data_IF_836580169238
#
_entry.id   IF_836580169238
#
_cell.length_a   1.000
_cell.length_b   1.000
_cell.length_c   1.000
_cell.angle_alpha   90.00
_cell.angle_beta   90.00
_cell.angle_gamma   90.00
#
_symmetry.space_group_name_H-M   'P 1'
#
loop_
_entity.id
_entity.type
_entity.pdbx_description
1 polymer ?
#
# COMPACT_ATOMS: atom_id res chain seq x y z
N UNK A 1 5.19 -5.09 -12.74
CA UNK A 1 4.26 -5.25 -14.11
C UNK A 1 3.45 -6.15 -13.58
N UNK A 2 3.42 -7.29 -12.90
CA UNK A 2 2.84 -8.51 -12.56
C UNK A 2 1.65 -8.21 -11.40
N UNK A 3 2.26 -6.91 -10.84
CA UNK A 3 1.16 -6.46 -9.67
C UNK A 3 -0.41 -5.93 -11.11
N UNK A 4 0.15 -5.01 -11.43
CA UNK A 4 -0.95 -4.52 -12.46
C UNK A 4 -1.49 -5.22 -13.14
N UNK A 5 -0.85 -6.02 -14.14
CA UNK A 5 -1.34 -6.90 -14.90
C UNK A 5 -2.29 -7.67 -13.94
N UNK A 6 -2.56 -8.35 -12.88
CA UNK A 6 -3.45 -8.93 -11.79
C UNK A 6 -4.63 -7.90 -11.60
N UNK A 7 -3.94 -6.94 -11.13
CA UNK A 7 -5.29 -5.85 -11.19
C UNK A 7 -6.14 -5.80 -12.17
N UNK A 8 -5.88 -5.77 -13.30
CA UNK A 8 -6.48 -5.29 -14.62
C UNK A 8 -7.36 -6.34 -14.81
N UNK A 9 -6.93 -7.89 -14.56
CA UNK A 9 -7.49 -9.11 -14.75
C UNK A 9 -8.89 -8.83 -13.54
N UNK A 10 -8.65 -8.49 -12.32
CA UNK A 10 -9.20 -8.54 -11.08
C UNK A 10 -11.00 -7.35 -11.18
N UNK A 11 -10.56 -6.42 -11.62
CA UNK A 11 -11.30 -5.26 -12.18
C UNK A 11 -10.49 -3.62 -12.50
N UNK A 12 -12.07 -2.52 -12.78
CA UNK A 12 -11.58 -1.90 -13.71
C UNK A 12 -11.56 -0.80 -12.22
N UNK A 13 -10.42 -0.20 -11.61
CA UNK A 13 -10.63 0.98 -10.20
C UNK A 13 -11.30 2.16 -11.07
N UNK A 14 -11.98 3.04 -10.35
CA UNK A 14 -12.17 4.90 -10.52
C UNK A 14 -10.70 4.86 -9.86
N UNK A 15 -9.85 4.71 -9.01
CA UNK A 15 -9.29 5.37 -8.14
C UNK A 15 -7.79 4.57 -8.48
N UNK A 16 -6.76 4.88 -7.85
CA UNK A 16 -5.19 4.18 -7.89
C UNK A 16 -4.85 5.17 -6.62
N UNK A 17 -4.66 4.29 -5.72
CA UNK A 17 -3.95 4.30 -4.32
C UNK A 17 -2.32 4.02 -4.27
N UNK A 18 -1.17 5.05 -4.38
CA UNK A 18 -0.55 3.97 -4.07
C UNK A 18 0.58 4.52 -2.64
N UNK A 19 0.33 4.01 -1.90
CA UNK A 19 1.14 4.39 -0.25
C UNK A 19 2.55 3.96 -0.36
N UNK A 20 3.06 4.96 0.38
CA UNK A 20 4.47 5.12 0.14
C UNK A 20 5.24 5.15 -1.68
N UNK A 21 4.76 6.08 -1.81
CA UNK A 21 4.85 6.36 -3.77
C UNK A 21 5.99 6.01 -3.73
N UNK A 22 6.69 6.85 -2.87
CA UNK A 22 8.48 6.56 -4.02
C UNK A 22 8.55 7.47 -5.34
N UNK A 23 8.91 7.09 -6.70
CA UNK A 23 9.25 7.60 -7.70
C UNK A 23 7.95 7.53 -8.20
N UNK A 24 7.00 7.37 -7.98
CA UNK A 24 5.50 6.57 -8.64
C UNK A 24 5.45 5.73 -9.87
N UNK A 25 6.26 4.70 -9.58
CA UNK A 25 6.38 3.74 -10.41
C UNK A 25 5.15 2.55 -10.94
N UNK A 26 4.39 2.41 -9.50
CA UNK A 26 3.66 1.68 -9.47
C UNK A 26 2.05 2.34 -10.18
N UNK A 27 2.02 3.68 -9.94
CA UNK A 27 1.32 4.39 -10.29
C UNK A 27 1.25 5.22 -11.70
N UNK A 28 2.67 5.45 -12.57
CA UNK A 28 2.78 5.24 -13.66
C UNK A 28 2.07 4.09 -14.71
N UNK A 29 2.50 2.77 -14.26
CA UNK A 29 1.59 1.72 -14.53
C UNK A 29 0.72 1.23 -14.54
N UNK A 30 0.03 1.87 -13.51
CA UNK A 30 -1.45 1.68 -13.10
C UNK A 30 -2.05 2.47 -14.07
N UNK A 31 -1.46 4.12 -14.39
CA UNK A 31 -2.12 4.47 -14.98
C UNK A 31 -2.29 4.69 -16.79
N UNK A 32 -1.19 3.83 -17.15
CA UNK A 32 -1.23 3.59 -18.16
C UNK A 32 -2.33 2.70 -18.70
N UNK A 33 -2.45 1.65 -17.36
CA UNK A 33 -3.36 0.75 -17.49
C UNK A 33 -4.96 0.81 -17.18
N UNK A 34 -5.43 2.26 -16.20
CA UNK A 34 -6.07 2.39 -16.11
C UNK A 34 -6.54 3.83 -16.40
N UNK A 35 -6.95 4.23 -17.59
CA UNK A 35 -6.70 5.54 -18.19
C UNK A 35 -7.73 6.32 -17.51
N UNK A 36 -8.73 6.25 -17.06
CA UNK A 36 -10.03 7.06 -16.50
C UNK A 36 -9.96 6.71 -15.15
N UNK A 37 -8.81 6.67 -14.13
CA UNK A 37 -8.80 6.37 -12.80
C UNK A 37 -8.20 7.59 -12.26
N UNK A 38 -8.30 8.13 -11.19
CA UNK A 38 -7.96 9.08 -10.36
C UNK A 38 -6.61 8.14 -10.20
N UNK A 39 -5.55 8.79 -9.48
CA UNK A 39 -4.23 8.29 -9.28
C UNK A 39 -3.34 9.23 -8.30
N UNK A 40 -3.49 8.41 -6.83
CA UNK A 40 -3.45 8.80 -5.77
C UNK A 40 -2.05 8.46 -5.19
N UNK A 41 -0.94 8.94 -4.87
CA UNK A 41 0.37 8.90 -4.00
C UNK A 41 0.61 9.70 -3.02
N UNK A 42 0.83 9.09 -2.18
CA UNK A 42 0.82 9.32 -0.50
C UNK A 42 2.50 9.17 -0.18
N UNK A 43 3.42 10.41 0.35
CA UNK A 43 4.45 10.31 0.85
C UNK A 43 5.20 11.32 1.98
N UNK A 44 5.79 10.74 3.06
CA UNK A 44 6.09 11.62 3.53
C UNK A 44 7.19 12.70 3.48
N UNK A 45 7.91 11.91 2.64
CA UNK A 45 9.48 12.48 1.57
C UNK A 45 8.55 13.17 0.66
N UNK A 46 9.33 14.66 0.79
CA UNK A 46 9.06 15.88 -0.14
C UNK A 46 9.89 15.36 -1.19
N UNK A 47 10.80 14.67 -1.23
CA UNK A 47 11.82 14.48 -2.53
C UNK A 47 11.57 13.30 -3.47
N UNK A 48 10.50 12.15 -2.28
CA UNK A 48 9.77 11.07 -3.16
C UNK A 48 8.66 11.37 -3.93
N UNK A 49 7.99 12.71 -2.91
CA UNK A 49 6.85 13.20 -3.72
C UNK A 49 7.05 14.29 -5.28
N UNK A 50 7.81 15.43 -4.76
CA UNK A 50 8.46 15.58 -6.08
C UNK A 50 8.82 14.83 -7.25
N UNK A 51 9.74 13.62 -6.97
CA UNK A 51 9.96 12.84 -8.07
C UNK A 51 8.73 12.11 -8.32
N UNK A 52 8.15 12.00 -7.84
CA UNK A 52 6.59 11.16 -8.15
C UNK A 52 5.66 11.91 -9.44
N UNK A 53 5.69 13.14 -8.76
CA UNK A 53 5.42 14.27 -9.75
C UNK A 53 5.62 14.31 -11.19
N UNK A 54 6.84 14.70 -10.93
CA UNK A 54 7.89 14.37 -12.40
C UNK A 54 7.45 13.71 -13.20
N UNK A 55 7.77 11.93 -12.67
CA UNK A 55 7.64 11.58 -13.05
C UNK A 55 6.40 10.98 -13.95
N UNK A 56 4.78 11.50 -13.38
CA UNK A 56 3.37 11.13 -13.65
C UNK A 56 2.99 12.25 -14.78
N UNK A 57 4.06 13.53 -14.40
CA UNK A 57 3.74 14.33 -15.59
C UNK A 57 4.66 13.91 -17.00
N UNK A 58 5.84 13.43 -16.84
CA UNK A 58 6.41 12.69 -18.08
C UNK A 58 5.80 11.51 -18.48
N UNK A 59 5.29 10.81 -17.58
CA UNK A 59 4.22 9.56 -18.23
C UNK A 59 3.25 9.86 -18.50
N UNK A 60 2.65 11.28 -18.41
CA UNK A 60 1.48 11.45 -19.61
C UNK A 60 0.25 11.32 -18.53
N UNK A 61 0.52 11.16 -17.13
CA UNK A 61 -0.69 11.21 -16.02
C UNK A 61 -0.66 12.42 -15.28
N UNK A 62 -0.26 13.41 -15.24
CA UNK A 62 -0.25 14.36 -14.35
C UNK A 62 -1.44 15.13 -14.32
N UNK A 63 -2.31 14.90 -15.16
CA UNK A 63 -3.53 15.77 -15.29
C UNK A 63 -4.42 15.12 -14.28
N UNK A 64 -4.37 14.08 -13.78
CA UNK A 64 -5.54 13.09 -13.17
C UNK A 64 -4.60 12.51 -12.08
N UNK A 65 -3.64 12.75 -11.55
CA UNK A 65 -2.61 12.42 -10.61
C UNK A 65 -2.65 13.62 -9.56
N UNK A 66 -2.39 13.41 -7.84
CA UNK A 66 -2.71 13.93 -7.01
C UNK A 66 -1.55 12.94 -6.11
N UNK A 67 -0.46 13.98 -5.43
CA UNK A 67 0.30 13.28 -4.39
C UNK A 67 0.75 14.43 -3.44
N UNK A 68 0.09 13.78 -2.75
CA UNK A 68 -0.05 13.82 -1.27
C UNK A 68 1.15 13.92 -0.57
N UNK A 69 1.80 14.90 -0.14
CA UNK A 69 2.82 15.28 1.55
C UNK A 69 2.41 14.74 2.66
N UNK A 70 2.06 13.52 3.04
CA UNK A 70 1.42 13.22 4.43
C UNK A 70 1.91 11.43 4.86
N UNK A 71 1.61 11.29 5.58
CA UNK A 71 1.39 9.97 5.99
C UNK A 71 0.21 9.56 5.84
N UNK A 72 0.25 7.98 4.88
CA UNK A 72 -0.79 6.94 4.67
C UNK A 72 -1.79 6.81 5.48
N UNK A 73 -1.47 6.38 7.15
CA UNK A 73 -2.22 6.14 8.27
C UNK A 73 -3.17 7.16 8.21
N UNK A 74 -2.90 8.18 7.73
CA UNK A 74 -4.16 9.36 8.18
C UNK A 74 -5.29 9.38 6.56
N UNK A 75 -4.59 9.22 5.52
CA UNK A 75 -5.43 9.08 4.63
C UNK A 75 -6.98 8.28 4.55
N UNK A 76 -8.12 8.93 4.46
CA UNK A 76 -9.19 8.42 4.85
C UNK A 76 -10.05 9.24 3.50
N UNK A 77 -10.25 9.43 2.47
CA UNK A 77 -11.08 9.73 1.36
C UNK A 77 -11.99 8.65 1.02
N UNK A 78 -12.82 9.04 1.23
CA UNK A 78 -13.99 7.96 0.39
C UNK A 78 -14.14 8.58 -1.23
N UNK A 79 -14.31 7.59 -2.12
CA UNK A 79 -14.99 8.07 -3.17
C UNK A 79 -16.29 7.15 -4.11
N UNK A 80 -16.63 7.47 -4.81
CA UNK A 80 -18.05 6.84 -5.33
C UNK A 80 -16.87 5.12 -6.34
N UNK A 81 -17.11 4.19 -6.72
CA UNK A 81 -16.38 3.28 -7.26
C UNK A 81 -15.64 2.78 -6.28
N UNK A 82 -14.40 1.58 -7.34
CA UNK A 82 -13.49 1.02 -6.47
C UNK A 82 -12.59 1.97 -6.52
N UNK A 83 -11.76 1.24 -5.12
CA UNK A 83 -10.09 1.61 -5.30
C UNK A 83 -9.31 0.54 -5.14
N UNK A 84 -8.21 0.59 -6.35
CA UNK A 84 -7.39 -0.21 -6.39
C UNK A 84 -6.40 0.15 -5.15
N UNK A 85 -5.79 -0.56 -4.04
CA UNK A 85 -4.34 -0.11 -3.52
C UNK A 85 -3.03 -0.79 -3.89
N UNK A 86 -2.45 -0.41 -4.25
CA UNK A 86 -1.21 -0.75 -4.90
C UNK A 86 0.43 0.20 -4.70
N UNK A 87 1.35 -1.31 -4.45
CA UNK A 87 2.62 -0.27 -3.84
C UNK A 87 3.41 -1.66 -3.38
N UNK A 88 4.77 -0.90 -2.28
CA UNK A 88 5.68 -1.35 -1.79
C UNK A 88 5.71 -0.41 -0.34
N UNK A 89 5.01 -0.83 0.50
CA UNK A 89 5.22 -0.39 2.10
C UNK A 89 6.90 0.02 2.30
N UNK A 90 6.97 0.91 3.37
CA UNK A 90 8.60 1.17 3.53
C UNK A 90 8.58 -0.37 4.50
N UNK A 91 10.09 -0.82 4.52
CA UNK A 91 10.47 -1.55 5.03
C UNK A 91 11.46 -1.00 6.75
N UNK A 92 10.53 -0.81 7.45
CA UNK A 92 11.25 -0.05 8.36
C UNK A 92 11.06 -0.76 9.78
N UNK A 93 11.92 -0.85 10.57
CA UNK A 93 11.93 -1.96 11.51
C UNK A 93 11.58 -0.75 12.91
N UNK A 94 10.33 -2.08 13.62
CA UNK A 94 9.88 -1.75 15.18
C UNK A 94 10.81 -0.61 16.03
N UNK A 95 11.71 -0.79 16.22
CA UNK A 95 12.22 -0.16 16.92
C UNK A 95 12.96 1.44 16.59
N UNK A 96 12.98 1.84 14.96
CA UNK A 96 12.88 2.82 14.53
C UNK A 96 11.68 3.87 14.44
N UNK A 97 10.32 2.84 14.95
CA UNK A 97 9.06 3.33 14.99
C UNK A 97 8.56 4.29 16.58
N UNK A 98 8.48 5.38 15.95
CA UNK A 98 7.74 6.29 16.96
C UNK A 98 7.06 5.53 18.06
N UNK A 99 7.09 5.16 19.68
CA UNK A 99 5.78 5.18 20.49
C UNK A 99 4.19 5.73 19.94
N UNK A 100 3.93 6.75 19.76
CA UNK A 100 2.83 7.88 19.03
C UNK A 100 2.21 6.23 17.83
N UNK A 101 2.83 6.20 17.06
CA UNK A 101 2.24 5.30 16.32
C UNK A 101 2.08 3.73 16.38
N UNK A 102 2.92 3.04 17.09
CA UNK A 102 2.96 1.92 18.17
C UNK A 102 1.29 1.90 18.77
N UNK A 103 1.19 3.26 19.86
CA UNK A 103 -0.27 3.17 20.28
C UNK A 103 -1.21 3.26 19.02
N UNK A 104 -0.93 3.84 18.05
CA UNK A 104 -1.97 4.35 16.69
C UNK A 104 -2.80 2.53 16.53
N UNK A 105 -1.81 1.96 16.10
CA UNK A 105 -1.69 0.59 15.80
C UNK A 105 -2.41 -0.37 16.68
N UNK A 106 -1.70 -0.18 17.74
CA UNK A 106 -2.81 -0.73 18.74
C UNK A 106 -4.18 -0.43 19.23
N UNK A 107 -4.53 0.45 18.92
CA UNK A 107 -6.04 1.22 19.05
C UNK A 107 -6.38 1.01 17.92
N UNK A 108 -5.98 1.29 16.70
CA UNK A 108 -6.58 0.75 15.07
C UNK A 108 -7.05 -0.53 14.75
N UNK A 109 -6.01 -1.27 15.67
CA UNK A 109 -6.11 -3.03 15.33
C UNK A 109 -7.56 -3.54 16.56
N UNK A 110 -7.85 -2.66 17.58
CA UNK A 110 -8.69 -3.32 18.55
C UNK A 110 -9.88 -2.33 18.04
N UNK A 111 -10.41 -1.08 17.19
CA UNK A 111 -11.36 -1.05 16.60
C UNK A 111 -11.86 -2.54 15.22
N UNK A 112 -10.34 -3.18 14.79
CA UNK A 112 -11.38 -4.25 13.84
C UNK A 112 -11.44 -5.15 14.86
N UNK A 113 -11.26 -5.33 16.07
CA UNK A 113 -11.61 -6.05 17.22
C UNK A 113 -10.28 -7.64 17.26
N UNK A 114 -9.09 -6.92 16.52
CA UNK A 114 -7.79 -7.49 16.25
C UNK A 114 -6.86 -7.02 17.45
N UNK A 115 -5.68 -7.90 17.29
CA UNK A 115 -4.88 -7.30 18.21
C UNK A 115 -3.55 -7.67 17.87
N UNK A 116 -2.46 -6.02 17.93
CA UNK A 116 -1.35 -6.27 17.13
C UNK A 116 -0.24 -5.56 18.40
N UNK A 117 1.19 -6.15 17.97
CA UNK A 117 2.49 -6.70 18.51
C UNK A 117 2.87 -5.23 17.98
N UNK A 118 3.96 -4.54 19.56
CA UNK A 118 4.48 -3.35 18.86
C UNK A 118 5.77 -3.79 18.58
N UNK A 119 6.25 -5.13 18.26
CA UNK A 119 7.26 -5.23 17.71
C UNK A 119 6.95 -5.61 16.06
N UNK A 120 6.01 -5.17 15.44
CA UNK A 120 5.61 -4.95 13.95
C UNK A 120 6.37 -4.26 13.20
N UNK A 121 6.97 -4.59 12.01
CA UNK A 121 7.70 -3.42 10.94
C UNK A 121 6.51 -2.88 10.81
N UNK A 122 6.92 -1.56 10.03
CA UNK A 122 6.00 -0.45 9.10
C UNK A 122 4.98 -0.87 8.57
N UNK A 123 5.60 -1.77 7.63
CA UNK A 123 4.85 -2.72 6.38
C UNK A 123 3.02 -3.29 7.16
N UNK A 124 3.01 -3.58 8.42
CA UNK A 124 2.01 -3.69 8.87
C UNK A 124 0.70 -2.91 9.47
N UNK A 125 1.72 -1.85 9.76
CA UNK A 125 0.23 -0.63 9.63
C UNK A 125 -0.14 -0.08 8.39
N UNK A 126 0.33 0.11 7.74
CA UNK A 126 0.18 -0.16 5.99
C UNK A 126 -1.29 -0.82 5.64
N UNK A 127 -1.53 -2.30 5.95
CA UNK A 127 -1.78 -3.02 5.59
C UNK A 127 -3.30 -2.94 6.94
N UNK A 128 -3.07 -2.74 8.08
CA UNK A 128 -4.21 -1.73 8.75
C UNK A 128 -4.81 -0.69 8.62
N UNK A 129 -3.95 0.57 7.95
CA UNK A 129 -4.21 1.54 6.98
C UNK A 129 -5.56 1.09 6.06
N UNK A 130 -5.07 0.33 5.32
CA UNK A 130 -5.75 -0.23 4.22
C UNK A 130 -6.75 -0.72 4.56
N UNK A 131 -6.83 -1.64 5.40
CA UNK A 131 -8.23 -2.22 5.88
C UNK A 131 -9.01 -1.60 7.01
N UNK A 132 -8.79 -0.42 7.19
CA UNK A 132 -9.30 0.50 7.73
C UNK A 132 -10.21 1.27 6.74
N UNK A 133 -9.91 1.62 5.76
CA UNK A 133 -10.22 2.66 5.10
C UNK A 133 -10.77 1.96 3.41
N UNK A 134 -10.95 1.00 3.39
CA UNK A 134 -10.83 0.00 1.69
C UNK A 134 -12.41 -0.67 2.49
N UNK A 135 -13.20 -0.47 1.69
CA UNK A 135 -14.79 -0.92 1.64
C UNK A 135 -15.03 -1.84 0.18
N UNK A 136 -16.06 -2.62 0.49
CA UNK A 136 -16.51 -3.64 -0.60
C UNK A 136 -16.21 -3.32 -1.78
N UNK A 137 -15.67 -4.20 -2.54
CA UNK A 137 -14.93 -4.34 -4.21
C UNK A 137 -14.11 -3.64 -4.18
N UNK A 138 -13.27 -2.72 -3.07
CA UNK A 138 -12.04 -2.60 -3.33
C UNK A 138 -11.17 -3.49 -3.66
N UNK A 139 -9.95 -3.35 -4.09
CA UNK A 139 -8.87 -4.88 -4.46
C UNK A 139 -7.45 -4.21 -4.04
N UNK A 140 -6.70 -4.99 -3.68
CA UNK A 140 -5.28 -4.17 -3.99
C UNK A 140 -4.19 -5.45 -3.96
N UNK A 141 -2.94 -4.90 -4.07
CA UNK A 141 -1.70 -5.70 -4.28
C UNK A 141 -0.39 -4.75 -3.80
N UNK A 142 0.16 -5.51 -2.43
CA UNK A 142 1.34 -4.63 -2.12
C UNK A 142 2.71 -6.16 -2.46
N UNK A 143 3.29 -5.84 -2.35
CA UNK A 143 5.11 -6.44 -2.26
C UNK A 143 5.33 -5.99 -1.21
N UNK A 144 5.93 -6.80 -0.41
CA UNK A 144 6.54 -6.71 1.01
C UNK A 144 7.65 -7.43 1.07
N UNK A 145 8.19 -7.20 2.52
CA UNK A 145 9.29 -8.79 3.00
C UNK A 145 8.19 -9.98 3.57
N UNK A 146 8.09 -10.91 3.30
CA UNK A 146 7.65 -12.45 3.58
C UNK A 146 7.78 -12.59 5.45
N UNK A 147 8.57 -11.60 5.93
CA UNK A 147 8.64 -12.52 7.57
C UNK A 147 7.48 -12.28 8.14
N UNK A 148 6.32 -11.69 7.67
CA UNK A 148 4.85 -11.40 8.11
C UNK A 148 4.26 -12.89 8.35
N UNK A 149 4.90 -13.88 7.44
CA UNK A 149 3.96 -15.42 7.41
C UNK A 149 4.48 -15.85 8.49
N UNK A 150 5.56 -16.16 9.03
CA UNK A 150 6.06 -16.88 9.85
C UNK A 150 6.00 -16.50 11.53
N UNK A 151 6.25 -14.95 11.93
CA UNK A 151 6.45 -14.32 12.90
C UNK A 151 5.17 -13.93 13.89
N UNK A 152 5.24 -13.85 15.00
CA UNK A 152 4.48 -13.79 15.80
C UNK A 152 3.86 -12.10 15.79
N UNK A 153 4.27 -11.11 14.98
CA UNK A 153 4.34 -9.88 14.81
C UNK A 153 3.20 -9.65 13.49
N UNK A 154 3.22 -10.61 12.41
CA UNK A 154 2.74 -10.62 11.89
C UNK A 154 1.17 -11.51 11.65
N UNK A 155 1.05 -11.99 12.50
CA UNK A 155 -0.27 -12.42 13.11
C UNK A 155 -1.36 -11.65 12.62
N UNK A 156 -1.22 -9.72 12.57
CA UNK A 156 -1.88 -8.98 12.58
C UNK A 156 -2.51 -9.27 11.53
N UNK A 157 -1.49 -9.34 10.01
CA UNK A 157 -1.37 -9.24 8.53
C UNK A 157 -1.92 -10.47 8.02
N UNK A 158 -2.10 -11.69 8.68
CA UNK A 158 -2.32 -12.67 8.75
C UNK A 158 -3.95 -12.57 8.82
N UNK A 159 -4.56 -11.96 9.94
CA UNK A 159 -5.92 -12.02 10.48
C UNK A 159 -6.11 -10.86 9.62
N UNK A 160 -5.91 -9.80 8.95
CA UNK A 160 -6.62 -8.98 7.96
C UNK A 160 -6.81 -9.66 6.86
N UNK A 161 -5.72 -10.48 6.01
CA UNK A 161 -5.97 -11.51 4.83
C UNK A 161 -7.02 -12.01 5.00
N UNK A 162 -6.83 -12.86 6.07
CA UNK A 162 -8.25 -13.84 6.55
C UNK A 162 -9.77 -13.92 6.59
N UNK A 163 -9.65 -12.01 6.80
CA UNK A 163 -11.11 -11.85 7.33
C UNK A 163 -11.24 -10.28 6.31
N UNK A 164 -10.91 -8.98 7.06
CA UNK A 164 -11.48 -7.44 6.27
C UNK A 164 -10.96 -7.31 5.05
N UNK A 165 -9.76 -8.03 4.54
CA UNK A 165 -8.89 -7.41 3.48
C UNK A 165 -9.26 -8.66 2.31
N UNK A 166 -9.88 -9.80 2.73
CA UNK A 166 -9.89 -10.89 2.04
C UNK A 166 -9.07 -11.26 1.12
N UNK A 167 -8.10 -11.73 1.46
CA UNK A 167 -7.01 -12.11 0.67
C UNK A 167 -6.93 -13.18 -0.29
N UNK A 168 -6.91 -13.09 -1.35
CA UNK A 168 -6.87 -14.26 -3.04
C UNK A 168 -5.54 -15.19 -2.94
N UNK A 169 -4.49 -14.65 -2.73
CA UNK A 169 -3.09 -15.35 -3.07
C UNK A 169 -2.23 -14.74 -2.29
N UNK A 170 -0.69 -15.22 -1.78
CA UNK A 170 -0.10 -15.09 -1.25
C UNK A 170 1.29 -15.53 -2.75
N UNK A 171 1.98 -14.70 -3.08
CA UNK A 171 2.81 -15.55 -3.83
C UNK A 171 4.29 -14.96 -3.50
N UNK A 172 5.04 -15.96 -2.86
CA UNK A 172 6.44 -15.80 -2.63
C UNK A 172 7.77 -15.58 -3.62
N UNK A 173 8.54 -14.71 -3.75
CA UNK A 173 9.24 -14.28 -4.46
C UNK A 173 10.94 -15.34 -4.27
N UNK A 174 11.51 -16.07 -4.49
CA UNK A 174 12.57 -16.47 -4.04
C UNK A 174 13.51 -15.54 -3.75
N UNK A 175 14.46 -15.22 -3.61
CA UNK A 175 15.50 -14.41 -3.39
C UNK A 175 17.00 -14.26 -4.43
N UNK A 176 16.56 -15.20 -4.79
CA UNK A 176 17.92 -14.98 -6.01
C UNK A 176 17.68 -14.36 -7.18
N UNK A 177 15.65 -14.45 -7.59
CA UNK A 177 15.02 -13.86 -8.27
C UNK A 177 15.36 -12.13 -8.70
N UNK A 178 15.89 -11.75 -7.73
CA UNK A 178 16.59 -9.98 -7.67
C UNK A 178 15.39 -9.12 -8.30
N UNK A 179 14.57 -9.24 -7.35
CA UNK A 179 13.01 -8.63 -8.06
C UNK A 179 13.46 -6.82 -7.93
N UNK A 180 14.25 -6.42 -7.28
CA UNK A 180 15.10 -4.91 -7.42
C UNK A 180 16.03 -5.21 -7.28
N UNK A 181 17.16 -5.27 -9.07
CA UNK A 181 18.45 -5.49 -9.65
C UNK A 181 19.24 -4.40 -8.26
N UNK A 182 18.56 -3.07 -8.54
CA UNK A 182 19.75 -1.97 -8.21
C UNK A 182 18.97 -1.49 -6.62
N UNK A 183 18.17 -2.30 -5.76
CA UNK A 183 18.62 -2.30 -4.52
C UNK A 183 19.05 -3.04 -3.25
#
# INVERSE_FOLDING_TARGET
>A
QTMVDWAANTGTPCRVVDPGVGSARFLSRAGAMFPKAELIGIDVDPLAALMARANLAVSGCGARARIILGDYRRFNEQVDGSTLYIGNPPYVRHHQIAAPWKEWLSTEAAKLKLTASKLAGLHVYFFLATASSAKPKDFGAFITASEWLDVNYGALVRSLMLGRLGGKSVTVIEPTAQPFPDA
#
